data_IF_925870545979
#
_entry.id   IF_925870545979
#
_cell.length_a   1.000
_cell.length_b   1.000
_cell.length_c   1.000
_cell.angle_alpha   90.00
_cell.angle_beta   90.00
_cell.angle_gamma   90.00
#
_symmetry.space_group_name_H-M   'P 1'
#
loop_
_entity.id
_entity.type
_entity.pdbx_description
1 polymer ?
#
# COMPACT_ATOMS: atom_id res chain seq x y z
N UNK A 1 18.27 22.43 2.29
CA UNK A 1 17.62 21.91 3.53
C UNK A 1 16.37 21.36 2.60
N UNK A 2 16.50 19.57 2.79
CA UNK A 2 15.53 18.47 2.72
C UNK A 2 14.37 19.22 3.13
N UNK A 3 13.33 19.01 2.69
CA UNK A 3 11.98 18.91 3.14
C UNK A 3 11.12 18.08 3.74
N UNK A 4 10.25 17.96 4.64
CA UNK A 4 9.29 16.79 5.02
C UNK A 4 8.28 17.24 4.71
N UNK A 5 7.44 16.40 4.01
CA UNK A 5 5.86 16.72 3.14
C UNK A 5 4.83 15.81 3.50
N UNK A 6 3.64 16.00 3.87
CA UNK A 6 2.68 15.16 4.21
C UNK A 6 2.13 14.98 3.35
N UNK A 7 1.91 13.84 2.67
CA UNK A 7 0.98 12.91 1.70
C UNK A 7 -0.43 12.82 2.50
N UNK A 8 -1.32 13.65 2.24
CA UNK A 8 -3.34 13.50 2.51
C UNK A 8 -3.45 13.45 1.11
N UNK A 9 -4.02 12.27 0.53
CA UNK A 9 -5.09 11.94 -0.25
C UNK A 9 -6.60 12.40 0.17
N UNK A 10 -7.44 12.70 -0.61
CA UNK A 10 -8.51 12.79 -0.78
C UNK A 10 -9.53 11.91 -0.10
N UNK A 11 -10.05 11.69 0.74
CA UNK A 11 -10.55 10.83 1.40
C UNK A 11 -10.12 10.02 2.84
N UNK A 12 -8.54 10.70 3.22
CA UNK A 12 -8.01 9.73 3.80
C UNK A 12 -7.83 10.99 4.81
N UNK A 13 -8.09 12.15 5.21
CA UNK A 13 -8.08 13.27 6.28
C UNK A 13 -8.13 12.78 7.59
N UNK A 14 -8.78 12.04 7.99
CA UNK A 14 -8.83 11.19 8.97
C UNK A 14 -8.05 10.40 9.52
N UNK A 15 -7.62 10.11 8.56
CA UNK A 15 -5.37 9.20 8.96
C UNK A 15 -5.30 9.99 10.00
N UNK A 16 -5.12 10.96 9.17
CA UNK A 16 -4.01 12.12 9.80
C UNK A 16 -4.59 12.91 11.16
N UNK A 17 -5.51 13.32 10.87
CA UNK A 17 -6.41 14.15 12.24
C UNK A 17 -6.67 13.71 13.10
N UNK A 18 -7.29 12.40 13.36
CA UNK A 18 -7.74 11.36 13.94
C UNK A 18 -6.87 10.33 14.76
N UNK A 19 -6.53 9.62 13.77
CA UNK A 19 -5.38 8.71 14.41
C UNK A 19 -4.24 8.79 14.26
N UNK A 20 -3.61 10.11 13.58
CA UNK A 20 -2.19 10.79 13.74
C UNK A 20 -1.18 9.85 13.66
N UNK A 21 -1.33 9.79 11.92
CA UNK A 21 -0.11 8.96 11.34
C UNK A 21 -0.34 9.58 10.11
N UNK A 22 0.55 9.89 8.99
CA UNK A 22 0.59 10.17 7.74
C UNK A 22 0.18 9.05 6.97
N UNK A 23 -0.66 9.19 5.45
CA UNK A 23 -0.55 8.28 4.59
C UNK A 23 0.65 8.06 3.92
N UNK A 24 1.05 9.21 3.52
CA UNK A 24 2.74 9.18 3.31
C UNK A 24 3.33 10.50 3.70
N UNK A 25 4.96 10.06 3.48
CA UNK A 25 5.53 11.56 3.80
C UNK A 25 6.57 11.28 2.39
N UNK A 26 6.72 12.27 2.15
CA UNK A 26 8.13 12.81 0.80
C UNK A 26 9.11 13.39 1.54
N UNK A 27 10.28 13.04 1.04
CA UNK A 27 11.70 13.49 1.56
C UNK A 27 12.42 13.63 0.16
N UNK A 28 12.71 14.68 -0.44
CA UNK A 28 13.52 14.69 -1.25
C UNK A 28 12.39 14.09 -2.37
N UNK A 29 13.16 13.11 -3.07
CA UNK A 29 12.17 12.06 -4.35
C UNK A 29 11.88 10.87 -3.61
N UNK A 30 11.94 10.35 -2.59
CA UNK A 30 11.11 8.96 -2.11
C UNK A 30 10.10 9.49 -1.15
N UNK A 31 9.06 8.44 -1.40
CA UNK A 31 7.92 8.45 -0.87
C UNK A 31 8.24 7.47 0.30
N UNK A 32 7.57 7.48 1.11
CA UNK A 32 7.47 6.46 2.52
C UNK A 32 5.90 6.68 2.66
N UNK A 33 5.50 5.11 2.26
CA UNK A 33 3.73 4.91 2.59
C UNK A 33 3.34 4.20 3.74
N UNK A 34 2.37 5.01 4.36
CA UNK A 34 2.19 3.84 5.57
C UNK A 34 1.36 2.82 5.15
N UNK A 35 1.36 1.32 5.88
CA UNK A 35 0.33 0.01 5.35
C UNK A 35 -0.95 0.63 4.79
N UNK A 36 -1.26 -0.44 3.95
CA UNK A 36 -2.47 -0.25 3.02
C UNK A 36 -3.37 -1.41 3.37
N UNK A 37 -4.23 -1.20 3.65
CA UNK A 37 -5.46 -2.76 4.31
C UNK A 37 -6.82 -2.86 3.08
N UNK A 38 -6.95 -4.03 2.96
CA UNK A 38 -8.31 -3.98 2.10
C UNK A 38 -9.24 -3.16 2.81
N UNK A 39 -9.86 -2.29 3.26
CA UNK A 39 -11.05 -1.37 3.80
C UNK A 39 -10.95 -0.29 2.44
N UNK A 40 -12.50 -0.21 2.61
CA UNK A 40 -12.56 1.11 2.02
C UNK A 40 -13.03 2.62 2.21
N UNK A 41 -13.62 3.42 1.98
CA UNK A 41 -13.31 5.41 2.24
C UNK A 41 -13.98 4.90 4.27
N UNK A 42 -15.14 4.48 4.14
CA UNK A 42 -15.81 4.11 4.99
C UNK A 42 -14.94 3.57 6.73
N UNK A 43 -13.76 2.76 6.36
CA UNK A 43 -13.20 1.97 7.00
C UNK A 43 -13.98 0.72 6.99
N UNK A 44 -14.79 0.62 6.49
CA UNK A 44 -15.16 -0.93 6.48
C UNK A 44 -14.72 -1.88 5.46
N UNK A 45 -14.09 -3.15 6.27
CA UNK A 45 -12.96 -4.33 5.57
C UNK A 45 -14.00 -5.16 4.27
N UNK A 46 -13.41 -4.60 2.98
CA UNK A 46 -13.96 -5.57 1.78
C UNK A 46 -13.81 -6.94 2.15
N UNK A 47 -15.23 -7.62 1.82
CA UNK A 47 -15.56 -9.16 1.88
C UNK A 47 -14.79 -9.76 0.79
N UNK A 48 -14.59 -10.81 1.03
CA UNK A 48 -14.22 -11.78 -0.19
C UNK A 48 -12.45 -11.25 -0.25
N UNK A 49 -11.61 -13.03 -0.66
CA UNK A 49 -10.00 -12.66 -0.54
C UNK A 49 -9.59 -11.82 -1.36
N UNK A 50 -10.27 -12.18 -2.86
CA UNK A 50 -9.34 -11.32 -3.96
C UNK A 50 -9.63 -9.65 -3.98
N UNK A 51 -11.27 -9.41 -3.75
CA UNK A 51 -11.47 -8.15 -3.63
C UNK A 51 -11.22 -7.45 -2.59
N UNK A 52 -10.58 -8.22 -1.27
CA UNK A 52 -9.83 -7.02 -0.41
C UNK A 52 -8.43 -7.02 -1.26
N UNK A 53 -7.90 -8.15 -1.45
CA UNK A 53 -6.53 -7.66 -2.05
C UNK A 53 -6.68 -6.49 -2.74
N UNK A 54 -7.42 -6.89 -3.69
CA UNK A 54 -7.82 -5.74 -4.97
C UNK A 54 -7.76 -4.40 -4.45
N UNK A 55 -8.59 -4.05 -2.92
CA UNK A 55 -8.89 -3.20 -2.36
C UNK A 55 -7.92 -1.95 -1.39
N UNK A 56 -6.88 -3.28 -0.94
CA UNK A 56 -5.28 -2.62 -0.48
C UNK A 56 -4.79 -2.13 -1.73
N UNK A 57 -4.27 -2.95 -2.52
CA UNK A 57 -3.90 -2.20 -3.85
C UNK A 57 -4.06 -0.96 -4.30
N UNK A 58 -5.39 -0.48 -4.42
CA UNK A 58 -6.31 0.60 -4.84
C UNK A 58 -6.26 1.54 -3.55
N UNK A 59 -6.01 1.11 -2.42
CA UNK A 59 -5.71 2.22 -1.39
C UNK A 59 -4.08 2.48 -1.73
N UNK A 60 -3.43 1.61 -1.86
CA UNK A 60 -1.88 2.33 -2.10
C UNK A 60 -1.94 3.05 -3.79
N UNK A 61 -2.58 2.57 -4.36
CA UNK A 61 -2.74 3.73 -5.53
C UNK A 61 -3.09 5.01 -5.44
N UNK A 62 -4.23 4.94 -4.63
CA UNK A 62 -4.56 6.00 -4.16
C UNK A 62 -3.46 6.93 -3.66
N UNK A 63 -2.77 6.68 -2.54
CA UNK A 63 -1.22 7.61 -1.64
C UNK A 63 -0.97 7.68 -2.76
N UNK A 64 -0.17 7.07 -3.71
CA UNK A 64 0.74 6.84 -4.92
C UNK A 64 0.32 7.97 -6.04
N UNK A 65 -1.08 8.35 -5.99
CA UNK A 65 -1.26 9.20 -6.93
C UNK A 65 -1.42 10.58 -6.38
N UNK A 66 -1.69 10.76 -4.78
CA UNK A 66 -1.83 12.31 -4.37
C UNK A 66 -0.37 12.51 -4.47
N UNK A 67 0.95 11.94 -4.92
CA UNK A 67 2.21 12.38 -4.63
C UNK A 67 3.01 12.35 -6.25
N UNK A 68 1.74 11.95 -7.18
CA UNK A 68 2.14 12.21 -8.34
C UNK A 68 3.08 10.90 -8.68
N UNK A 69 3.10 9.80 -8.23
CA UNK A 69 3.78 8.53 -8.51
C UNK A 69 2.78 7.56 -8.91
N UNK A 70 3.12 6.55 -9.37
CA UNK A 70 2.44 5.05 -9.88
C UNK A 70 3.16 3.83 -9.09
N UNK A 71 2.57 2.67 -9.56
CA UNK A 71 3.38 2.03 -9.26
C UNK A 71 4.56 1.24 -9.87
N UNK A 72 4.85 2.01 -10.69
CA UNK A 72 6.49 2.15 -11.48
C UNK A 72 7.06 3.03 -10.22
N UNK A 73 7.00 3.23 -10.26
CA UNK A 73 8.17 4.39 -9.06
C UNK A 73 7.97 3.39 -7.71
N UNK A 74 7.50 2.15 -7.36
CA UNK A 74 7.32 1.76 -6.44
C UNK A 74 8.79 0.88 -6.46
N UNK A 75 10.21 1.14 -5.25
CA UNK A 75 11.27 0.24 -4.95
C UNK A 75 11.00 -0.75 -4.40
N UNK A 76 10.23 -0.92 -2.92
CA UNK A 76 10.32 -1.83 -2.08
C UNK A 76 8.63 -2.32 -1.91
N UNK A 77 8.73 -3.18 -1.83
CA UNK A 77 6.89 -3.91 -1.57
C UNK A 77 7.25 -4.91 -0.50
N UNK A 78 7.03 -4.46 0.82
CA UNK A 78 6.62 -4.97 2.20
C UNK A 78 5.03 -5.58 1.82
N UNK A 79 4.92 -7.20 2.35
CA UNK A 79 3.56 -7.71 2.57
C UNK A 79 3.67 -8.16 3.75
N UNK A 80 1.78 -8.32 4.47
CA UNK A 80 1.88 -9.01 5.67
C UNK A 80 0.09 -9.75 5.47
N UNK A 81 0.84 -11.55 5.52
CA UNK A 81 -0.47 -12.19 5.23
C UNK A 81 -1.06 -12.49 6.61
N UNK A 82 -2.47 -13.40 7.01
CA UNK A 82 -2.64 -13.92 7.71
C UNK A 82 -1.69 -15.11 7.64
N UNK A 83 -1.90 -16.16 8.29
CA UNK A 83 -1.28 -17.58 7.63
C UNK A 83 -2.61 -18.89 6.51
N UNK A 84 -3.42 -17.85 6.05
CA UNK A 84 -3.90 -18.74 5.16
C UNK A 84 -2.79 -18.94 3.77
N UNK A 85 -2.36 -20.05 3.80
CA UNK A 85 -1.01 -20.56 2.31
C UNK A 85 -1.98 -20.32 1.32
N UNK A 86 -3.51 -20.48 1.32
CA UNK A 86 -4.31 -20.52 -0.05
C UNK A 86 -4.54 -19.68 -0.76
N UNK A 87 -4.33 -18.63 0.28
CA UNK A 87 -4.99 -17.25 -0.46
C UNK A 87 -3.39 -16.22 -0.77
N UNK A 88 -2.79 -16.99 -0.76
CA UNK A 88 -1.45 -16.53 -1.43
C UNK A 88 -1.24 -16.60 -2.69
N UNK A 89 -1.62 -17.17 -3.40
CA UNK A 89 -1.77 -17.56 -4.88
C UNK A 89 -2.83 -16.46 -5.34
N UNK A 90 -3.64 -16.37 -4.88
CA UNK A 90 -4.65 -15.12 -5.23
C UNK A 90 -4.06 -13.86 -5.24
N UNK A 91 -3.41 -13.85 -3.73
CA UNK A 91 -2.21 -12.47 -3.79
C UNK A 91 -1.52 -12.60 -5.21
N UNK A 92 -0.60 -13.16 -5.27
CA UNK A 92 0.08 -12.95 -6.79
C UNK A 92 0.03 -12.89 -7.91
N UNK A 93 -1.33 -13.06 -8.21
CA UNK A 93 -2.19 -12.83 -9.51
C UNK A 93 -2.83 -11.61 -9.23
N UNK A 94 -2.90 -10.85 -7.95
CA UNK A 94 -3.66 -9.71 -7.62
C UNK A 94 -2.15 -8.65 -8.23
N UNK A 95 -1.44 -8.88 -7.22
CA UNK A 95 0.04 -8.44 -7.64
C UNK A 95 0.42 -8.25 -8.92
N UNK A 96 0.45 -8.90 -9.54
CA UNK A 96 0.73 -9.25 -10.69
C UNK A 96 -0.10 -8.35 -12.01
N UNK A 97 -1.29 -7.56 -11.46
CA UNK A 97 -1.84 -6.69 -12.23
C UNK A 97 -1.55 -5.29 -12.09
N UNK A 98 -0.79 -5.20 -11.08
CA UNK A 98 -0.21 -3.89 -10.45
C UNK A 98 1.15 -2.75 -10.87
N UNK A 99 1.95 -4.78 -11.20
CA UNK A 99 3.62 -3.87 -11.14
C UNK A 99 3.97 -5.04 -12.71
N UNK A 100 3.09 -4.60 -13.59
CA UNK A 100 2.98 -4.96 -14.89
C UNK A 100 4.30 -4.50 -16.11
N UNK A 101 5.32 -3.80 -15.21
CA UNK A 101 6.48 -3.12 -16.24
C UNK A 101 7.32 -3.12 -15.74
N UNK A 102 7.68 -2.43 -14.12
CA UNK A 102 8.44 -2.73 -13.54
C UNK A 102 8.38 -3.61 -11.84
N UNK A 103 9.52 -4.31 -11.70
CA UNK A 103 9.12 -5.28 -10.33
C UNK A 103 9.59 -4.63 -9.29
N UNK A 104 9.26 -4.09 -8.02
CA UNK A 104 10.05 -4.22 -7.05
C UNK A 104 10.43 -4.84 -6.07
N UNK A 105 11.46 -4.77 -5.18
CA UNK A 105 12.00 -5.62 -4.22
C UNK A 105 10.46 -6.19 -3.37
N UNK A 106 10.55 -7.52 -3.19
CA UNK A 106 9.51 -7.45 -2.13
C UNK A 106 9.44 -9.02 -1.36
N UNK A 107 9.20 -8.07 -0.08
CA UNK A 107 9.40 -9.23 1.16
C UNK A 107 7.98 -9.84 1.80
N UNK A 108 7.15 -10.79 1.98
CA UNK A 108 6.15 -11.11 2.80
C UNK A 108 6.23 -12.04 4.12
N UNK A 109 5.64 -12.07 4.83
CA UNK A 109 5.26 -12.20 5.57
C UNK A 109 3.85 -12.87 6.21
N UNK A 110 3.78 -14.24 7.16
CA UNK A 110 2.58 -14.35 7.75
C UNK A 110 2.68 -14.27 9.25
N UNK A 111 1.31 -13.54 9.69
CA UNK A 111 1.36 -13.00 10.99
C UNK A 111 0.05 -13.37 11.14
N UNK A 112 0.08 -13.45 12.85
CA UNK A 112 -1.26 -13.99 13.62
C UNK A 112 -2.56 -13.11 13.17
N UNK A 113 -2.19 -12.23 12.99
CA UNK A 113 -3.54 -11.27 12.36
C UNK A 113 -3.58 -9.91 12.44
N UNK A 114 -4.06 -9.02 12.48
CA UNK A 114 -4.30 -7.19 12.37
C UNK A 114 -5.23 -6.42 13.47
N UNK A 115 -4.75 -5.17 13.21
CA UNK A 115 -5.41 -4.61 14.40
C UNK A 115 -7.33 -4.27 14.22
N UNK A 116 -7.93 -4.62 12.94
CA UNK A 116 -9.04 -5.16 12.66
C UNK A 116 -9.83 -6.93 12.35
N UNK A 117 -10.78 -6.95 12.76
CA UNK A 117 -11.08 -8.32 12.64
C UNK A 117 -11.45 -8.64 10.93
N UNK A 118 -11.15 -9.30 10.01
CA UNK A 118 -11.15 -9.32 9.21
C UNK A 118 -10.37 -9.10 7.83
N UNK A 119 -9.39 -8.48 8.50
CA UNK A 119 -8.46 -8.38 7.54
C UNK A 119 -7.34 -9.26 7.22
N UNK A 120 -7.45 -9.45 5.76
CA UNK A 120 -6.14 -10.76 5.52
C UNK A 120 -4.60 -10.53 4.67
N UNK A 121 -4.56 -9.03 4.82
CA UNK A 121 -3.48 -8.23 4.21
C UNK A 121 -2.94 -7.20 4.82
N UNK A 122 -1.76 -6.63 5.04
CA UNK A 122 -1.37 -5.14 4.75
C UNK A 122 -0.11 -4.98 3.95
N UNK A 123 -0.16 -3.96 2.31
CA UNK A 123 0.74 -3.76 2.24
C UNK A 123 1.44 -2.02 2.47
N UNK A 124 2.41 -2.69 2.08
CA UNK A 124 3.42 -1.26 2.28
C UNK A 124 4.65 -1.21 1.27
N UNK A 125 4.62 0.43 0.81
CA UNK A 125 5.55 0.26 0.16
C UNK A 125 6.63 1.70 0.27
N UNK A 126 7.63 1.76 -0.30
CA UNK A 126 8.50 2.86 -0.79
C UNK A 126 8.58 3.11 -2.51
N UNK A 127 8.93 4.38 -2.35
CA UNK A 127 8.54 4.87 -4.05
C UNK A 127 9.61 5.98 -4.03
N UNK A 128 10.03 6.15 -5.04
CA UNK A 128 10.81 7.47 -5.84
C UNK A 128 10.76 7.75 -6.59
N UNK A 129 10.36 8.84 -6.96
CA UNK A 129 10.29 9.93 -8.21
C UNK A 129 11.17 9.92 -8.98
N UNK A 130 10.77 10.18 -10.24
CA UNK A 130 12.06 10.38 -11.44
C UNK A 130 13.05 9.53 -11.77
N UNK A 131 12.89 8.25 -11.01
CA UNK A 131 13.85 6.75 -12.22
C UNK A 131 13.97 6.78 -13.01
N UNK A 132 14.76 6.70 -13.87
CA UNK A 132 15.22 5.80 -14.84
C UNK A 132 16.24 4.57 -14.78
N UNK A 133 15.40 3.35 -15.83
CA UNK A 133 16.45 2.33 -15.34
C UNK A 133 17.81 2.22 -16.34
N UNK A 134 18.83 1.52 -15.91
CA UNK A 134 20.27 1.70 -16.81
C UNK A 134 19.83 0.57 -17.54
#
# INVERSE_FOLDING_TARGET
>A
MTTREVIIPKGMENIYDTYHYAPAIRVGDTLYLSGQVGRDENLNVVEGTEAQFVQAFENVRKVLGAAGATFDDVVELETWFTDDMNALKTFLDVKDRYFTNRYPTWTGFAVKGFSMPGILVEIKCKAVLGLSDT
#
